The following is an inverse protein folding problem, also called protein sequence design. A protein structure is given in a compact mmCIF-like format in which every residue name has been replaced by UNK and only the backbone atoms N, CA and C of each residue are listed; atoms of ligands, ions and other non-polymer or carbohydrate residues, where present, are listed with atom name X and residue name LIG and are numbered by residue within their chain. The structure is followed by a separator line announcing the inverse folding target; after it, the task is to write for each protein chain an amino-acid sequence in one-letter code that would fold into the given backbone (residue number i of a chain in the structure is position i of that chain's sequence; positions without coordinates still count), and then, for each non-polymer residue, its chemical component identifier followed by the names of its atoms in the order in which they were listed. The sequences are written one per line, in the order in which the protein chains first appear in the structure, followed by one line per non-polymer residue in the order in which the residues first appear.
data_IF_711620644822
#
_entry.id   IF_711620644822
#
_cell.length_a   1.000
_cell.length_b   1.000
_cell.length_c   1.000
_cell.angle_alpha   90.00
_cell.angle_beta   90.00
_cell.angle_gamma   90.00
#
_symmetry.space_group_name_H-M   'P 1'
#
loop_
_entity.id
_entity.type
_entity.pdbx_description
1 polymer ?
#
# COMPACT_ATOMS: atom_id res chain seq x y z
N UNK A 1 -29.43 -34.38 6.58
CA UNK A 1 -29.33 -33.56 5.74
C UNK A 1 -29.36 -31.76 6.87
N UNK A 2 -30.86 -31.81 6.83
CA UNK A 2 -31.35 -30.38 7.34
C UNK A 2 -30.45 -30.04 8.65
N UNK A 3 -30.14 -30.89 9.48
CA UNK A 3 -29.31 -30.30 10.51
C UNK A 3 -27.93 -29.88 10.44
N UNK A 4 -27.11 -30.65 9.34
CA UNK A 4 -25.82 -30.48 8.79
C UNK A 4 -25.66 -28.55 7.96
N UNK A 5 -26.95 -28.06 7.28
CA UNK A 5 -26.65 -26.74 6.67
C UNK A 5 -27.23 -26.23 8.25
N UNK A 6 -28.12 -26.76 9.14
CA UNK A 6 -27.81 -25.59 10.45
C UNK A 6 -26.87 -25.67 11.38
N UNK A 7 -26.27 -26.44 11.00
CA UNK A 7 -24.25 -26.58 11.52
C UNK A 7 -23.60 -25.72 11.13
N UNK A 8 -23.93 -25.97 9.63
CA UNK A 8 -22.87 -24.95 8.80
C UNK A 8 -22.88 -23.14 9.02
N UNK A 9 -25.04 -22.92 9.05
CA UNK A 9 -25.13 -21.60 9.52
C UNK A 9 -24.83 -21.20 10.76
N UNK A 10 -24.75 -21.86 11.67
CA UNK A 10 -24.56 -21.75 12.86
C UNK A 10 -22.87 -21.36 13.23
N UNK A 11 -22.18 -22.16 12.52
CA UNK A 11 -20.86 -21.70 12.54
C UNK A 11 -20.48 -20.38 11.74
N UNK A 12 -20.69 -19.92 10.62
CA UNK A 12 -20.99 -18.97 9.82
C UNK A 12 -21.55 -17.61 10.53
N UNK A 13 -22.58 -17.70 11.04
CA UNK A 13 -23.22 -16.79 11.64
C UNK A 13 -22.74 -16.33 12.69
N UNK A 14 -21.61 -17.17 13.39
CA UNK A 14 -20.60 -16.88 14.69
C UNK A 14 -19.45 -16.30 14.18
N UNK A 15 -19.21 -16.47 13.16
CA UNK A 15 -17.73 -15.48 12.78
C UNK A 15 -18.06 -14.45 12.62
N UNK A 16 -19.69 -13.76 12.07
CA UNK A 16 -20.30 -12.44 11.98
C UNK A 16 -20.59 -11.87 13.50
N UNK A 17 -20.50 -12.73 14.75
CA UNK A 17 -20.78 -12.74 15.58
C UNK A 17 -21.99 -13.01 16.72
N UNK A 18 -22.79 -13.73 15.85
CA UNK A 18 -24.07 -14.21 16.04
C UNK A 18 -24.12 -15.42 16.67
N UNK A 19 -24.00 -15.81 17.70
CA UNK A 19 -23.78 -16.65 18.26
C UNK A 19 -25.25 -17.24 19.10
N UNK A 20 -25.99 -18.67 19.21
CA UNK A 20 -26.84 -18.93 19.10
C UNK A 20 -26.54 -19.93 20.85
N UNK A 21 -25.92 -19.32 21.77
CA UNK A 21 -26.16 -19.89 22.95
C UNK A 21 -26.74 -21.23 23.45
N UNK A 22 -27.95 -20.95 22.98
CA UNK A 22 -28.85 -21.78 23.59
C UNK A 22 -28.95 -23.13 22.93
N UNK A 23 -28.39 -23.22 21.94
CA UNK A 23 -28.28 -23.75 20.57
C UNK A 23 -26.97 -25.08 21.37
N UNK A 24 -26.31 -24.50 21.88
CA UNK A 24 -25.20 -25.31 22.53
C UNK A 24 -24.86 -25.92 23.99
N UNK A 25 -26.07 -25.63 24.47
CA UNK A 25 -26.19 -25.83 26.16
C UNK A 25 -27.15 -26.54 26.03
N UNK A 26 -28.09 -26.77 24.65
CA UNK A 26 -29.27 -27.78 24.99
C UNK A 26 -29.03 -29.00 24.70
N UNK A 27 -27.51 -29.66 24.02
CA UNK A 27 -27.20 -30.87 23.55
C UNK A 27 -26.85 -31.77 24.64
N UNK A 28 -26.58 -32.93 24.44
CA UNK A 28 -26.34 -33.75 25.32
C UNK A 28 -25.16 -33.93 25.99
N UNK A 29 -23.96 -33.34 25.47
CA UNK A 29 -22.92 -32.88 26.19
C UNK A 29 -22.59 -31.18 25.90
N UNK A 30 -23.22 -30.20 27.39
CA UNK A 30 -23.54 -28.92 27.14
C UNK A 30 -21.60 -28.58 27.09
N UNK A 31 -20.96 -29.25 28.08
CA UNK A 31 -19.55 -28.51 28.25
C UNK A 31 -18.26 -28.58 27.31
N UNK A 32 -18.80 -29.61 26.67
CA UNK A 32 -17.86 -30.18 25.40
C UNK A 32 -17.97 -29.10 24.14
N UNK A 33 -19.48 -28.78 23.90
CA UNK A 33 -19.86 -27.97 23.02
C UNK A 33 -19.26 -26.52 23.37
N UNK A 34 -19.42 -26.08 24.62
CA UNK A 34 -19.23 -24.47 25.25
C UNK A 34 -17.54 -24.66 24.90
N UNK A 35 -16.53 -25.53 25.35
CA UNK A 35 -15.30 -25.80 25.01
C UNK A 35 -14.74 -25.35 23.93
N UNK A 36 -15.33 -26.42 22.81
CA UNK A 36 -15.20 -26.59 21.10
C UNK A 36 -15.50 -25.50 20.74
N UNK A 37 -16.34 -24.27 21.11
CA UNK A 37 -16.56 -23.37 21.02
C UNK A 37 -15.87 -21.82 21.13
N UNK A 38 -14.72 -22.07 22.58
CA UNK A 38 -14.15 -20.95 22.84
C UNK A 38 -13.02 -21.24 21.73
N UNK A 39 -12.52 -22.45 21.82
CA UNK A 39 -11.19 -23.19 20.94
C UNK A 39 -11.49 -22.42 19.64
N UNK A 40 -12.82 -22.53 19.17
CA UNK A 40 -12.68 -21.63 17.13
C UNK A 40 -12.74 -20.21 17.85
N UNK A 41 -13.37 -20.08 18.54
CA UNK A 41 -13.35 -18.26 18.40
C UNK A 41 -11.52 -17.84 18.58
N UNK A 42 -10.88 -18.83 19.78
CA UNK A 42 -9.01 -18.35 19.67
C UNK A 42 -8.62 -18.84 18.22
N UNK A 43 -8.70 -19.96 17.56
CA UNK A 43 -7.87 -20.16 16.44
C UNK A 43 -8.44 -19.06 14.93
N UNK A 44 -10.17 -18.80 15.14
CA UNK A 44 -10.17 -17.56 14.30
C UNK A 44 -9.84 -16.64 14.46
N UNK A 45 -9.52 -15.76 15.80
CA UNK A 45 -9.49 -14.80 15.87
C UNK A 45 -7.45 -14.54 15.64
N UNK A 46 -7.07 -15.71 15.91
CA UNK A 46 -5.35 -15.95 15.44
C UNK A 46 -5.09 -16.18 14.19
N UNK A 47 -6.04 -16.86 13.18
CA UNK A 47 -6.06 -16.99 11.78
C UNK A 47 -5.99 -15.60 11.22
N UNK A 48 -7.68 -15.10 11.72
CA UNK A 48 -7.69 -13.54 11.20
C UNK A 48 -6.66 -12.58 10.93
N UNK A 49 -6.26 -12.78 12.45
CA UNK A 49 -5.09 -11.55 13.05
C UNK A 49 -3.87 -11.94 11.86
N UNK A 50 -3.54 -12.89 11.71
CA UNK A 50 -2.65 -13.60 10.86
C UNK A 50 -2.75 -13.07 8.86
N UNK A 51 -3.92 -13.15 8.66
CA UNK A 51 -4.34 -12.58 7.53
C UNK A 51 -4.36 -11.65 7.43
N UNK A 52 -4.74 -10.25 8.52
CA UNK A 52 -4.62 -8.77 8.50
C UNK A 52 -3.24 -8.37 8.11
N UNK A 53 -2.53 -9.28 9.05
CA UNK A 53 -1.17 -8.76 9.09
C UNK A 53 -0.60 -8.89 7.53
N UNK A 54 -0.91 -10.16 7.11
CA UNK A 54 -0.04 -10.58 5.96
C UNK A 54 -0.67 -9.94 4.92
N UNK A 55 -2.45 -9.53 4.65
CA UNK A 55 -2.79 -8.68 3.48
C UNK A 55 -2.13 -7.50 4.15
N UNK A 56 -2.07 -6.48 4.89
CA UNK A 56 -1.38 -4.79 5.20
C UNK A 56 0.00 -5.26 4.98
N UNK A 57 0.48 -6.41 5.24
CA UNK A 57 2.20 -6.23 4.89
C UNK A 57 2.67 -6.04 3.60
N UNK A 58 1.57 -7.12 3.11
CA UNK A 58 1.96 -7.21 1.65
C UNK A 58 1.21 -5.93 0.72
N UNK A 59 0.23 -5.66 0.64
CA UNK A 59 -0.60 -4.32 0.29
C UNK A 59 0.33 -3.00 0.82
N UNK A 60 0.60 -2.99 2.36
CA UNK A 60 1.44 -1.62 2.78
C UNK A 60 2.34 -1.68 1.84
N UNK A 61 3.35 -2.50 1.78
CA UNK A 61 4.34 -2.44 1.27
C UNK A 61 4.34 -1.91 -0.52
N UNK A 62 3.42 -2.83 -1.22
CA UNK A 62 3.01 -2.36 -2.75
C UNK A 62 2.51 -1.01 -2.92
N UNK A 63 1.32 -0.94 -1.72
CA UNK A 63 0.84 0.46 -1.90
C UNK A 63 1.97 1.93 -1.90
N UNK A 64 3.12 1.69 -0.83
CA UNK A 64 4.07 2.66 -0.16
C UNK A 64 4.59 2.98 -2.05
N UNK A 65 4.90 2.00 -2.26
CA UNK A 65 6.21 2.03 -3.63
C UNK A 65 5.27 2.57 -4.68
N UNK A 66 3.90 2.32 -4.49
CA UNK A 66 3.24 2.28 -6.13
C UNK A 66 2.17 3.53 -5.97
N UNK A 67 2.12 4.14 -4.76
CA UNK A 67 1.29 5.08 -4.54
C UNK A 67 2.40 6.38 -4.62
N UNK A 68 3.45 6.61 -4.75
CA UNK A 68 4.64 7.89 -5.29
C UNK A 68 4.13 7.74 -6.78
N UNK A 69 4.52 6.45 -7.65
CA UNK A 69 4.29 6.47 -8.75
C UNK A 69 2.97 7.09 -9.36
N UNK A 70 1.98 6.70 -8.47
CA UNK A 70 0.50 7.01 -9.02
C UNK A 70 0.26 8.35 -9.00
N UNK A 71 1.14 9.19 -8.13
CA UNK A 71 0.84 10.32 -7.31
C UNK A 71 1.78 11.02 -8.43
N UNK A 72 2.92 10.90 -8.75
CA UNK A 72 3.64 11.44 -9.88
C UNK A 72 2.65 11.25 -11.43
N UNK A 73 1.98 10.48 -11.86
CA UNK A 73 1.50 9.93 -12.58
C UNK A 73 0.50 11.28 -13.10
N UNK A 74 -0.66 10.90 -11.37
CA UNK A 74 -2.03 11.98 -11.08
C UNK A 74 -1.23 13.60 -11.43
N UNK A 75 -0.40 13.79 -11.00
CA UNK A 75 0.18 15.31 -11.26
C UNK A 75 0.29 15.50 -12.63
N UNK A 76 1.05 14.48 -13.51
CA UNK A 76 1.40 15.01 -14.73
C UNK A 76 0.06 15.21 -15.76
N UNK A 77 -0.64 14.22 -15.12
CA UNK A 77 -2.45 14.15 -16.38
C UNK A 77 -2.98 15.39 -15.47
N UNK A 78 -3.17 16.19 -14.51
CA UNK A 78 -3.47 17.35 -13.96
C UNK A 78 -3.13 18.50 -14.99
N UNK A 79 -1.54 18.41 -14.70
CA UNK A 79 -1.09 19.54 -15.10
C UNK A 79 -0.95 19.63 -17.18
N UNK A 80 -0.96 18.20 -17.54
CA UNK A 80 -1.30 18.27 -18.96
C UNK A 80 -2.68 18.43 -19.20
N UNK A 81 -3.68 18.31 -18.64
CA UNK A 81 -5.32 18.67 -18.72
C UNK A 81 -5.30 20.35 -18.47
N UNK A 82 -4.51 20.82 -17.30
CA UNK A 82 -4.60 22.26 -17.36
C UNK A 82 -3.34 23.16 -18.66
N UNK A 83 -2.83 22.53 -18.90
CA UNK A 83 -2.10 23.13 -20.07
C UNK A 83 -2.84 23.46 -21.85
N UNK A 84 -4.01 21.82 -21.22
CA UNK A 84 -4.72 22.24 -22.74
C UNK A 84 -5.81 22.44 -22.74
N UNK A 85 -6.37 23.75 -21.63
CA UNK A 85 -7.50 24.08 -21.63
C UNK A 85 -6.92 25.49 -21.13
N UNK A 86 -5.26 25.85 -21.82
CA UNK A 86 -5.26 27.64 -22.29
C UNK A 86 -4.84 27.41 -23.50
N UNK A 87 -4.99 28.73 -24.18
CA UNK A 87 -4.80 29.12 -25.70
C UNK A 87 -3.77 29.04 -25.79
N UNK A 88 -3.24 28.15 -27.24
CA UNK A 88 -1.97 27.97 -27.97
C UNK A 88 -1.08 28.79 -28.07
N UNK A 89 -1.88 30.32 -28.44
CA UNK A 89 -0.94 31.48 -28.06
C UNK A 89 -0.36 32.21 -27.29
N UNK A 90 -0.60 31.61 -26.04
CA UNK A 90 0.05 31.70 -24.62
C UNK A 90 0.96 30.41 -24.36
N UNK A 91 1.02 29.82 -24.82
CA UNK A 91 1.82 28.15 -24.56
C UNK A 91 3.15 28.56 -24.77
N UNK A 92 3.32 29.72 -26.11
CA UNK A 92 4.75 29.63 -26.62
C UNK A 92 5.64 30.94 -25.97
N UNK A 93 4.69 31.40 -25.04
CA UNK A 93 5.87 32.81 -24.56
C UNK A 93 7.00 32.00 -23.19
N UNK A 94 6.08 30.75 -22.57
CA UNK A 94 7.32 29.83 -21.48
C UNK A 94 7.59 28.71 -22.08
N UNK A 95 7.82 28.31 -22.93
CA UNK A 95 9.12 27.27 -23.51
C UNK A 95 10.07 27.98 -23.43
N UNK A 96 10.90 29.35 -23.41
CA UNK A 96 11.90 29.50 -24.54
C UNK A 96 12.58 29.88 -22.80
N UNK A 97 12.48 29.65 -21.45
CA UNK A 97 13.58 30.07 -20.94
C UNK A 97 14.26 28.91 -20.05
N UNK A 98 13.84 27.18 -20.59
CA UNK A 98 14.66 26.23 -20.01
C UNK A 98 15.53 25.65 -20.76
N UNK A 99 15.26 25.94 -22.45
CA UNK A 99 15.87 25.40 -23.17
C UNK A 99 17.20 25.70 -24.09
N UNK A 100 17.90 24.75 -23.65
CA UNK A 100 19.59 25.15 -24.74
C UNK A 100 19.33 24.92 -26.11
N UNK A 101 19.96 25.90 -26.44
CA UNK A 101 19.89 25.31 -28.75
C UNK A 101 21.28 24.80 -28.74
N UNK A 102 21.45 23.50 -29.21
CA UNK A 102 23.31 23.14 -29.37
C UNK A 102 22.58 22.67 -30.79
N UNK A 103 23.52 23.15 -32.21
CA UNK A 103 23.79 23.00 -33.03
C UNK A 103 22.29 22.78 -34.12
N UNK A 104 21.46 23.96 -33.22
CA UNK A 104 19.83 23.67 -34.19
C UNK A 104 19.36 22.61 -33.34
N UNK A 105 19.60 21.80 -32.45
CA UNK A 105 18.71 21.19 -31.58
C UNK A 105 18.49 21.74 -30.24
N UNK A 106 16.62 21.63 -29.73
CA UNK A 106 16.93 21.77 -28.88
C UNK A 106 16.83 20.82 -27.14
N UNK A 107 17.74 20.96 -25.98
CA UNK A 107 18.12 20.61 -24.98
C UNK A 107 17.82 20.81 -23.77
N UNK A 108 17.12 20.33 -22.67
CA UNK A 108 16.41 20.41 -21.74
C UNK A 108 17.59 20.30 -20.81
N UNK A 109 17.77 21.53 -20.33
CA UNK A 109 18.88 21.73 -18.82
C UNK A 109 18.38 21.14 -17.90
N UNK A 110 19.36 19.55 -17.46
CA UNK A 110 18.78 19.12 -16.10
C UNK A 110 19.70 18.29 -15.34
N UNK A 111 19.89 19.46 -14.05
CA UNK A 111 20.86 19.24 -13.23
C UNK A 111 20.80 17.84 -12.23
N UNK A 112 21.64 16.68 -12.21
CA UNK A 112 21.29 16.01 -11.47
C UNK A 112 22.60 16.06 -10.69
N UNK A 113 22.32 16.18 -8.81
CA UNK A 113 23.02 15.99 -7.93
C UNK A 113 23.02 14.71 -7.98
N UNK A 114 24.50 14.49 -8.14
CA UNK A 114 24.86 12.42 -8.02
C UNK A 114 25.53 12.67 -6.49
N UNK A 115 25.00 12.22 -5.57
CA UNK A 115 25.37 12.45 -4.41
C UNK A 115 26.99 11.46 -3.94
N UNK A 116 27.29 10.61 -4.56
CA UNK A 116 28.24 9.74 -4.44
C UNK A 116 29.46 10.16 -4.91
N UNK A 117 29.95 11.62 -5.44
CA UNK A 117 30.42 12.51 -5.76
C UNK A 117 30.97 13.49 -4.92
N UNK A 118 30.14 13.54 -3.39
CA UNK A 118 30.25 14.24 -2.51
C UNK A 118 31.41 13.70 -1.19
N UNK A 119 32.19 12.75 -1.74
CA UNK A 119 33.61 12.19 -0.95
C UNK A 119 34.60 13.36 -0.63
N UNK A 120 34.17 13.76 0.83
CA UNK A 120 35.23 14.75 1.04
C UNK A 120 36.98 13.94 0.88
N UNK A 121 37.68 14.61 0.03
CA UNK A 121 39.09 13.98 0.30
C UNK A 121 39.30 13.92 1.19
N UNK A 122 38.98 13.62 2.39
CA UNK A 122 39.89 13.54 3.80
C UNK A 122 41.38 13.47 3.20
N UNK A 123 41.74 14.61 2.99
CA UNK A 123 43.58 14.88 3.24
C UNK A 123 43.69 14.19 4.12
N UNK A 124 44.57 12.87 3.92
CA UNK A 124 45.41 11.89 5.11
C UNK A 124 46.72 12.99 5.04
N UNK A 125 46.59 14.17 5.98
CA UNK A 125 47.63 14.90 6.13
C UNK A 125 48.95 13.57 6.90
N UNK A 126 49.65 13.01 6.30
CA UNK A 126 50.85 12.30 6.53
C UNK A 126 51.29 12.84 7.74
N UNK A 127 50.94 12.28 8.76
CA UNK A 127 52.24 12.64 10.00
C UNK A 127 53.31 12.09 9.90
N UNK A 128 54.52 12.79 9.11
CA UNK A 128 55.39 12.91 8.59
C UNK A 128 56.49 13.50 9.68
N UNK A 129 56.19 13.72 11.08
CA UNK A 129 57.48 14.42 11.36
C UNK A 129 57.54 14.20 13.16
#
# INVERSE_FOLDING_TARGET
FQGYVSSIKQCFLGLLGDFDLDYYIGGQYPMTSVLLLICYIVVITILLLNLLIAMMGDTYADVKKSAKKLWHLERARIALDLENGISKSKRHLGCNKYWVDVQGERYLQVEQVHNDNFCPKNDEIGNDE
#
